data_IF_878134193842
#
_entry.id   IF_878134193842
#
_cell.length_a   1.000
_cell.length_b   1.000
_cell.length_c   1.000
_cell.angle_alpha   90.00
_cell.angle_beta   90.00
_cell.angle_gamma   90.00
#
_symmetry.space_group_name_H-M   'P 1'
#
loop_
_entity.id
_entity.type
_entity.pdbx_description
1 polymer ?
#
# COMPACT_ATOMS: atom_id res chain seq x y z
N UNK A 1 -6.32 -55.24 -12.90
CA UNK A 1 -5.62 -54.06 -13.83
C UNK A 1 -6.69 -52.51 -13.06
N UNK A 2 -6.18 -51.89 -12.14
CA UNK A 2 -6.97 -51.32 -11.68
C UNK A 2 -6.58 -49.26 -12.01
N UNK A 3 -7.32 -48.70 -12.82
CA UNK A 3 -7.15 -47.67 -13.34
C UNK A 3 -6.57 -46.85 -12.17
N UNK A 4 -5.56 -45.99 -12.35
CA UNK A 4 -5.14 -45.00 -11.08
C UNK A 4 -5.73 -43.88 -11.77
N UNK A 5 -6.65 -43.48 -11.23
CA UNK A 5 -6.98 -41.64 -11.88
C UNK A 5 -6.10 -40.41 -11.54
N UNK A 6 -5.26 -40.12 -12.51
CA UNK A 6 -4.82 -39.39 -13.02
C UNK A 6 -5.55 -38.01 -12.64
N UNK A 7 -5.23 -37.60 -11.00
CA UNK A 7 -5.90 -36.62 -10.73
C UNK A 7 -5.13 -35.08 -11.35
N UNK A 8 -5.72 -34.71 -12.54
CA UNK A 8 -5.60 -33.29 -13.02
C UNK A 8 -5.57 -32.40 -12.10
N UNK A 9 -4.62 -31.45 -10.97
CA UNK A 9 -4.59 -30.75 -10.49
C UNK A 9 -5.05 -29.48 -11.44
N UNK A 10 -6.02 -29.25 -11.30
CA UNK A 10 -6.38 -27.87 -12.31
C UNK A 10 -5.91 -26.70 -12.62
N UNK A 11 -5.04 -26.51 -12.69
CA UNK A 11 -3.93 -25.11 -12.64
C UNK A 11 -4.88 -24.18 -11.68
N UNK A 12 -5.52 -23.90 -12.73
CA UNK A 12 -6.65 -22.68 -12.44
C UNK A 12 -7.02 -22.78 -11.12
N UNK A 13 -7.35 -23.78 -10.24
CA UNK A 13 -7.58 -23.80 -8.71
C UNK A 13 -6.57 -23.41 -8.02
N UNK A 14 -5.02 -23.67 -8.05
CA UNK A 14 -3.50 -22.93 -7.98
C UNK A 14 -3.79 -20.92 -8.14
N UNK A 15 -4.13 -20.62 -9.11
CA UNK A 15 -3.73 -19.18 -9.38
C UNK A 15 -4.74 -17.89 -8.97
N UNK A 16 -5.96 -18.48 -8.45
CA UNK A 16 -6.80 -17.66 -7.88
C UNK A 16 -6.62 -16.93 -7.02
N UNK A 17 -6.01 -17.01 -5.64
CA UNK A 17 -5.58 -16.73 -4.51
C UNK A 17 -4.33 -15.52 -5.20
N UNK A 18 -3.18 -16.06 -5.80
CA UNK A 18 -2.25 -15.00 -6.44
C UNK A 18 -3.24 -13.73 -7.12
N UNK A 19 -3.99 -13.92 -7.77
CA UNK A 19 -4.35 -12.85 -8.56
C UNK A 19 -5.05 -12.21 -7.97
N UNK A 20 -6.19 -12.42 -6.88
CA UNK A 20 -6.55 -11.41 -5.99
C UNK A 20 -5.95 -10.21 -4.94
N UNK A 21 -4.78 -11.29 -4.62
CA UNK A 21 -3.44 -10.44 -4.00
C UNK A 21 -2.95 -9.70 -4.79
N UNK A 22 -2.91 -9.66 -6.07
CA UNK A 22 -2.14 -9.26 -6.82
C UNK A 22 -3.25 -7.74 -7.53
N UNK A 23 -4.27 -8.15 -7.31
CA UNK A 23 -5.34 -6.80 -7.40
C UNK A 23 -5.64 -6.31 -6.64
N UNK A 24 -5.53 -6.68 -4.90
CA UNK A 24 -5.71 -6.03 -3.87
C UNK A 24 -3.84 -4.62 -3.73
N UNK A 25 -3.25 -5.79 -4.15
CA UNK A 25 -1.41 -4.62 -4.05
C UNK A 25 -1.85 -3.60 -5.60
N UNK A 26 -1.72 -3.87 -6.17
CA UNK A 26 -2.24 -3.00 -7.45
C UNK A 26 -3.49 -1.65 -6.85
N UNK A 27 -4.79 -2.31 -6.52
CA UNK A 27 -5.31 -1.27 -5.82
C UNK A 27 -5.03 -0.65 -4.62
N UNK A 28 -4.33 -1.13 -3.61
CA UNK A 28 -3.88 -0.33 -2.53
C UNK A 28 -2.95 0.56 -2.56
N UNK A 29 -1.76 0.05 -4.07
CA UNK A 29 -0.51 1.04 -4.15
C UNK A 29 -1.37 2.04 -5.49
N UNK A 30 -2.22 2.00 -6.17
CA UNK A 30 -3.04 3.42 -6.66
C UNK A 30 -3.74 4.27 -5.83
N UNK A 31 -4.37 3.56 -4.81
CA UNK A 31 -4.89 4.54 -3.53
C UNK A 31 -3.25 5.24 -3.00
N UNK A 32 -2.26 4.50 -2.87
CA UNK A 32 -0.97 5.59 -2.10
C UNK A 32 -0.76 6.31 -3.18
N UNK A 33 -0.77 6.06 -4.83
CA UNK A 33 -0.23 7.29 -5.24
C UNK A 33 -0.98 7.94 -5.39
N UNK A 34 -2.48 8.10 -5.48
CA UNK A 34 -3.74 9.31 -5.21
C UNK A 34 -3.42 10.13 -4.09
N UNK A 35 -3.30 9.72 -2.79
CA UNK A 35 -2.97 9.99 -1.28
C UNK A 35 -1.28 10.91 -1.41
N UNK A 36 -0.12 10.39 -1.77
CA UNK A 36 0.89 11.14 -2.52
C UNK A 36 0.28 12.37 -2.94
N UNK A 37 -0.21 12.31 -3.79
CA UNK A 37 -0.16 13.36 -5.22
C UNK A 37 -0.98 14.65 -4.38
N UNK A 38 -2.42 13.58 -3.36
CA UNK A 38 -2.75 15.02 -2.89
C UNK A 38 -2.40 15.41 -1.98
N UNK A 39 -1.40 14.59 -0.99
CA UNK A 39 -0.41 15.63 -0.49
C UNK A 39 0.83 16.93 -0.78
N UNK A 40 0.67 16.32 -1.99
CA UNK A 40 1.87 16.96 -3.09
C UNK A 40 0.99 18.06 -3.47
N UNK A 41 -0.53 18.18 -3.91
CA UNK A 41 -0.98 19.59 -4.18
C UNK A 41 -1.31 20.11 -3.07
N UNK A 42 -1.82 19.63 -2.05
CA UNK A 42 -2.00 20.05 -0.53
C UNK A 42 -0.78 21.10 -0.13
N UNK A 43 0.26 20.53 -0.23
CA UNK A 43 1.59 21.59 0.50
C UNK A 43 1.90 22.55 -0.66
N UNK A 44 1.73 22.13 -1.97
CA UNK A 44 2.05 23.07 -2.93
C UNK A 44 1.13 24.21 -2.47
N UNK A 45 -0.53 24.32 -2.54
CA UNK A 45 -1.23 25.02 -2.64
C UNK A 45 -0.83 25.91 -1.07
N UNK A 46 -0.61 24.84 -0.46
CA UNK A 46 -0.27 25.77 1.26
C UNK A 46 1.13 26.79 1.27
N UNK A 47 2.19 26.20 0.43
CA UNK A 47 3.24 26.88 0.37
C UNK A 47 3.13 27.78 -0.81
N UNK A 48 2.26 27.84 -1.81
CA UNK A 48 1.62 29.56 -2.31
C UNK A 48 0.98 30.37 -1.53
N UNK A 49 0.15 29.72 -0.93
CA UNK A 49 -0.61 30.69 0.33
C UNK A 49 0.19 31.54 1.13
N UNK A 50 1.30 30.80 1.81
CA UNK A 50 2.46 31.34 2.43
C UNK A 50 3.36 32.33 2.52
N UNK A 51 3.53 32.02 0.77
CA UNK A 51 4.47 32.78 0.27
C UNK A 51 3.60 34.23 -0.31
N UNK A 52 3.05 34.24 -0.53
CA UNK A 52 1.91 35.87 -0.80
C UNK A 52 1.55 36.12 0.47
N UNK A 53 1.10 35.65 1.29
CA UNK A 53 0.83 36.26 2.93
C UNK A 53 1.64 36.77 4.00
N UNK A 54 3.04 36.27 3.58
CA UNK A 54 3.57 35.89 4.49
C UNK A 54 5.53 35.54 3.74
N UNK A 55 5.69 36.78 3.15
CA UNK A 55 7.26 36.38 2.67
C UNK A 55 8.26 35.94 3.24
N UNK A 56 8.21 36.85 4.46
CA UNK A 56 9.21 36.67 5.57
C UNK A 56 9.41 35.61 6.27
N UNK A 57 8.18 34.53 6.44
CA UNK A 57 8.39 33.46 6.83
C UNK A 57 9.47 32.75 5.82
N UNK A 58 10.58 31.69 6.43
CA UNK A 58 11.59 30.72 5.78
C UNK A 58 10.63 29.23 5.38
N UNK A 59 9.60 29.33 4.01
CA UNK A 59 8.29 27.84 4.02
C UNK A 59 9.65 27.36 3.17
N UNK A 60 9.70 25.93 3.31
CA UNK A 60 10.63 24.87 3.10
C UNK A 60 9.60 24.55 1.11
N UNK A 61 9.92 25.03 0.09
CA UNK A 61 9.65 24.17 -0.63
C UNK A 61 8.80 23.12 -1.08
N UNK A 62 7.96 22.51 -1.65
CA UNK A 62 7.29 21.03 -2.07
C UNK A 62 8.90 20.93 -3.26
N UNK A 63 9.33 19.41 -2.63
CA UNK A 63 10.05 18.80 -3.12
C UNK A 63 9.86 17.66 -3.94
N UNK A 64 9.75 17.60 -5.04
CA UNK A 64 8.75 16.71 -5.93
C UNK A 64 9.49 15.30 -5.72
N UNK A 65 10.96 15.34 -5.31
CA UNK A 65 11.83 14.12 -4.99
C UNK A 65 11.35 13.39 -4.13
N UNK A 66 10.99 14.16 -3.17
CA UNK A 66 10.61 13.77 -1.41
C UNK A 66 9.42 13.12 -1.82
N UNK A 67 8.47 13.68 -2.83
CA UNK A 67 7.16 12.65 -2.50
C UNK A 67 7.12 10.99 -4.19
N UNK A 68 8.00 11.53 -4.63
CA UNK A 68 8.28 10.02 -4.96
C UNK A 68 9.32 9.26 -4.32
N UNK A 69 10.40 10.06 -3.30
CA UNK A 69 10.96 8.82 -2.86
C UNK A 69 10.14 8.18 -1.64
N UNK A 70 9.12 9.04 -1.02
CA UNK A 70 7.88 8.75 -0.39
C UNK A 70 7.08 7.49 -0.61
N UNK A 71 6.85 7.85 -1.59
CA UNK A 71 5.59 6.70 -2.39
C UNK A 71 6.98 6.00 -2.53
N UNK A 72 7.81 5.24 -3.35
CA UNK A 72 8.94 4.42 -4.13
C UNK A 72 8.60 3.49 -2.34
N UNK A 73 8.98 4.34 -1.41
CA UNK A 73 8.88 3.44 0.22
C UNK A 73 7.96 2.67 0.67
N UNK A 74 6.72 3.57 0.42
CA UNK A 74 5.56 3.16 0.53
C UNK A 74 5.17 1.72 0.01
N UNK A 75 5.47 1.88 -1.77
CA UNK A 75 5.00 0.69 -2.36
C UNK A 75 5.62 -0.49 -2.10
N UNK A 76 7.76 -0.37 -1.92
CA UNK A 76 8.05 -1.26 -1.58
C UNK A 76 7.84 -2.04 -0.39
N UNK A 77 7.30 -1.01 0.89
CA UNK A 77 6.48 -1.82 2.00
C UNK A 77 5.48 -2.37 2.08
N UNK A 78 4.37 -1.91 1.01
CA UNK A 78 3.15 -2.77 0.61
C UNK A 78 3.43 -3.93 0.09
N UNK A 79 4.21 -3.92 -0.52
CA UNK A 79 5.31 -5.45 -1.87
C UNK A 79 5.13 -6.10 -0.08
N UNK A 80 6.33 -5.64 0.21
CA UNK A 80 7.03 -6.85 1.94
C UNK A 80 5.86 -6.98 2.44
N UNK A 81 4.90 -6.14 2.81
CA UNK A 81 3.41 -6.64 3.39
C UNK A 81 3.13 -7.81 2.71
N UNK A 82 2.70 -7.66 1.73
CA UNK A 82 1.69 -8.89 1.08
C UNK A 82 2.64 -10.01 0.58
N UNK A 83 4.00 -10.20 0.36
CA UNK A 83 4.78 -11.21 0.62
C UNK A 83 4.66 -12.05 1.72
N UNK A 84 4.87 -10.88 3.20
CA UNK A 84 4.90 -11.91 4.56
C UNK A 84 3.48 -12.50 4.63
N UNK A 85 2.06 -11.30 3.95
CA UNK A 85 0.89 -12.65 4.21
C UNK A 85 0.85 -13.79 3.35
N UNK A 86 1.24 -13.62 2.18
CA UNK A 86 1.07 -15.08 1.60
C UNK A 86 2.35 -15.80 2.09
N UNK A 87 3.53 -15.33 2.66
CA UNK A 87 3.91 -16.90 3.43
C UNK A 87 3.48 -17.25 4.76
N UNK A 88 2.80 -16.18 5.12
CA UNK A 88 2.11 -16.60 6.23
C UNK A 88 0.99 -17.29 6.32
N UNK A 89 0.26 -16.84 5.17
CA UNK A 89 -1.31 -17.59 4.75
C UNK A 89 -0.43 -19.14 4.46
N UNK A 90 0.76 -19.34 3.84
CA UNK A 90 0.92 -20.81 3.45
C UNK A 90 1.38 -21.71 4.38
N UNK A 91 2.31 -20.99 5.93
CA UNK A 91 2.98 -21.26 6.82
C UNK A 91 1.49 -21.75 7.56
N UNK A 92 0.27 -21.55 7.85
CA UNK A 92 -0.52 -21.61 8.91
C UNK A 92 -1.72 -22.17 8.50
N UNK A 93 -2.39 -22.57 9.40
CA UNK A 93 -3.72 -22.86 9.50
C UNK A 93 -4.65 -21.91 8.48
N UNK A 94 -3.87 -20.33 8.20
CA UNK A 94 -4.79 -19.95 6.93
C UNK A 94 -4.86 -20.59 5.55
N UNK A 95 -4.27 -21.43 5.62
CA UNK A 95 -4.56 -22.54 4.38
C UNK A 95 -5.98 -22.85 3.85
N UNK A 96 -6.73 -22.89 5.18
CA UNK A 96 -8.19 -22.85 4.60
C UNK A 96 -8.93 -21.61 4.39
N UNK A 97 -8.43 -20.79 4.36
CA UNK A 97 -9.52 -19.43 4.78
C UNK A 97 -9.74 -19.42 3.04
N UNK A 98 -10.61 -18.70 2.54
CA UNK A 98 -11.07 -18.00 1.71
C UNK A 98 -9.96 -17.34 1.07
N UNK A 99 -9.65 -17.10 -0.27
CA UNK A 99 -8.73 -16.44 -1.09
C UNK A 99 -8.93 -14.68 -0.92
N UNK A 100 -10.17 -14.76 -1.30
CA UNK A 100 -10.41 -13.13 -0.75
C UNK A 100 -10.46 -12.67 0.92
N UNK A 101 -10.35 -13.37 1.71
CA UNK A 101 -10.39 -12.88 3.21
C UNK A 101 -8.53 -12.99 3.09
N UNK A 102 -7.80 -13.32 2.73
CA UNK A 102 -6.47 -12.77 2.85
C UNK A 102 -6.19 -11.85 1.95
N UNK A 103 -6.76 -11.93 0.97
CA UNK A 103 -6.48 -10.44 -0.06
C UNK A 103 -6.66 -9.48 1.09
N UNK A 104 -7.84 -9.45 1.66
CA UNK A 104 -8.32 -7.64 2.03
C UNK A 104 -7.80 -7.88 3.40
N UNK A 105 -7.63 -8.99 3.83
CA UNK A 105 -6.31 -8.82 5.35
C UNK A 105 -5.49 -8.34 4.82
N UNK A 106 -4.69 -8.52 3.68
CA UNK A 106 -3.79 -8.30 3.00
C UNK A 106 -3.55 -6.67 2.79
N UNK A 107 -4.70 -6.43 1.88
CA UNK A 107 -4.42 -4.98 1.49
C UNK A 107 -4.97 -3.56 2.60
N UNK A 108 -5.73 -3.94 3.85
CA UNK A 108 -5.75 -3.41 5.18
C UNK A 108 -4.41 -3.50 5.78
N UNK A 109 -3.95 -3.82 6.00
CA UNK A 109 -2.31 -4.38 6.59
C UNK A 109 -1.47 -3.22 6.08
N UNK A 110 -1.33 -3.74 4.43
CA UNK A 110 -0.35 -3.21 3.80
C UNK A 110 -1.05 -1.79 3.70
N UNK A 111 -1.99 -1.28 3.61
CA UNK A 111 -2.50 0.09 3.07
C UNK A 111 -1.98 0.96 4.50
N UNK A 112 -2.50 0.74 6.09
CA UNK A 112 -2.13 0.64 7.38
C UNK A 112 -0.43 0.97 7.23
N UNK A 113 0.28 0.18 6.89
CA UNK A 113 1.74 0.19 7.02
C UNK A 113 2.48 1.08 5.66
N UNK A 114 1.81 0.78 4.57
CA UNK A 114 2.36 1.44 3.57
C UNK A 114 2.57 3.26 3.92
N UNK A 115 0.79 3.44 3.74
CA UNK A 115 0.74 4.67 4.68
C UNK A 115 1.33 5.68 5.81
N UNK A 116 1.02 4.88 6.51
CA UNK A 116 2.32 5.04 7.62
C UNK A 116 3.55 5.57 7.26
N UNK A 117 4.54 4.42 6.66
CA UNK A 117 5.65 4.69 6.25
C UNK A 117 5.81 5.79 5.27
N UNK A 118 4.99 6.38 4.66
CA UNK A 118 4.85 6.90 3.40
C UNK A 118 4.76 8.59 4.20
N UNK A 119 3.78 8.24 5.12
CA UNK A 119 3.87 9.58 6.12
C UNK A 119 4.69 10.01 6.56
N UNK A 120 5.35 9.02 7.54
CA UNK A 120 6.77 9.33 8.11
C UNK A 120 7.77 9.70 7.72
N UNK A 121 8.18 9.02 5.90
CA UNK A 121 8.98 9.59 5.38
C UNK A 121 8.77 10.99 4.91
N UNK A 122 7.79 11.56 5.12
CA UNK A 122 7.33 13.38 4.50
C UNK A 122 7.47 13.80 6.11
N UNK A 123 7.62 13.30 7.14
CA UNK A 123 7.99 13.96 8.54
C UNK A 123 6.31 13.78 9.21
N UNK A 124 5.41 13.16 8.45
CA UNK A 124 4.14 13.90 8.62
C UNK A 124 3.40 12.54 9.86
N UNK A 125 3.20 12.80 11.17
CA UNK A 125 2.92 12.04 12.03
C UNK A 125 1.62 11.00 11.53
N UNK A 126 1.42 9.84 11.37
CA UNK A 126 0.26 9.10 10.61
C UNK A 126 -0.77 9.14 11.81
N UNK A 127 -0.58 9.21 12.91
CA UNK A 127 -1.97 8.95 14.08
C UNK A 127 -2.30 10.50 13.49
N UNK A 128 -1.47 11.51 13.87
CA UNK A 128 -2.21 12.98 13.72
C UNK A 128 -3.30 13.03 12.59
N UNK A 129 -2.51 12.58 11.25
CA UNK A 129 -2.96 12.64 10.08
C UNK A 129 -4.66 12.00 9.89
N UNK A 130 -4.46 11.21 10.79
CA UNK A 130 -5.98 10.18 10.55
C UNK A 130 -7.12 10.78 11.77
N UNK A 131 -6.53 11.34 12.50
CA UNK A 131 -7.15 12.07 13.24
C UNK A 131 -7.64 13.32 12.98
N UNK A 132 -7.15 14.43 12.14
CA UNK A 132 -7.57 14.80 11.51
C UNK A 132 -8.58 14.96 10.05
N UNK A 133 -8.85 13.71 9.89
CA UNK A 133 -9.46 13.43 8.60
C UNK A 133 -11.29 13.07 8.58
#
# INVERSE_FOLDING_TARGET
MRAVPSASADPRRSLAPVWWTLGFVVLTTTVLGLLTWGLLIMHALTYGTFEVLRPQAEVVAPGFDNYVSAFLVGVTVNVAVAFAMVCLANRTRAQRWHPITVGVMTALVGAVAAGSALLLVLDINPVSFLLAL
#
